data_IF_104514994151
#
_entry.id   IF_104514994151
#
_cell.length_a   1.000
_cell.length_b   1.000
_cell.length_c   1.000
_cell.angle_alpha   90.00
_cell.angle_beta   90.00
_cell.angle_gamma   90.00
#
_symmetry.space_group_name_H-M   'P 1'
#
loop_
_entity.id
_entity.type
_entity.pdbx_description
1 polymer ?
#
# COMPACT_ATOMS: atom_id res chain seq x y z
N UNK A 1 -8.97 -17.89 -7.45
CA UNK A 1 -8.31 -16.99 -7.35
C UNK A 1 -9.85 -15.35 -7.55
N UNK A 2 -10.25 -14.67 -6.68
CA UNK A 2 -11.22 -13.58 -7.12
C UNK A 2 -10.69 -12.79 -8.10
N UNK A 3 -11.33 -11.76 -8.72
CA UNK A 3 -10.94 -10.87 -9.69
C UNK A 3 -9.78 -9.95 -8.53
N UNK A 4 -10.61 -9.19 -7.52
CA UNK A 4 -10.13 -8.27 -6.59
C UNK A 4 -8.79 -9.23 -5.86
N UNK A 5 -8.24 -10.08 -5.61
CA UNK A 5 -7.31 -10.65 -5.18
C UNK A 5 -6.25 -10.63 -6.42
N UNK A 6 -6.55 -11.25 -7.53
CA UNK A 6 -6.01 -10.92 -8.91
C UNK A 6 -5.27 -9.27 -8.49
N UNK A 7 -5.67 -8.27 -9.00
CA UNK A 7 -5.23 -6.85 -8.62
C UNK A 7 -4.18 -6.78 -7.95
N UNK A 8 -4.26 -7.01 -6.92
CA UNK A 8 -2.83 -7.13 -5.43
C UNK A 8 -2.07 -8.18 -5.96
N UNK A 9 -2.01 -9.46 -6.65
CA UNK A 9 -1.37 -9.97 -6.66
C UNK A 9 -0.33 -9.36 -8.29
N UNK A 10 -0.91 -8.83 -9.04
CA UNK A 10 -0.50 -8.25 -10.24
C UNK A 10 0.46 -6.69 -10.34
N UNK A 11 0.17 -6.24 -9.53
CA UNK A 11 0.41 -4.51 -9.67
C UNK A 11 2.03 -4.68 -9.49
N UNK A 12 2.51 -3.32 -10.64
CA UNK A 12 3.91 -3.17 -11.17
C UNK A 12 4.61 -2.96 -10.22
N UNK A 13 5.65 -3.83 -10.10
CA UNK A 13 6.59 -3.61 -8.85
C UNK A 13 8.22 -3.64 -9.79
N UNK A 14 8.89 -1.79 -9.09
CA UNK A 14 10.35 -2.34 -10.39
C UNK A 14 11.18 -3.35 -9.32
N UNK A 15 11.77 -3.68 -9.88
CA UNK A 15 12.95 -5.25 -9.44
C UNK A 15 14.33 -4.27 -9.91
N UNK A 16 15.19 -4.34 -9.24
CA UNK A 16 16.85 -3.85 -9.23
C UNK A 16 17.63 -4.82 -8.55
N UNK A 17 18.69 -5.61 -9.41
CA UNK A 17 19.62 -6.68 -8.83
C UNK A 17 18.82 -7.72 -8.22
N UNK A 18 18.03 -8.20 -9.00
CA UNK A 18 17.20 -9.40 -8.08
C UNK A 18 16.06 -9.11 -6.54
N UNK A 19 15.93 -7.30 -6.63
CA UNK A 19 15.45 -7.18 -5.18
C UNK A 19 13.94 -6.59 -5.83
N UNK A 20 12.84 -6.98 -5.15
CA UNK A 20 11.78 -6.65 -5.56
C UNK A 20 11.49 -5.16 -4.62
N UNK A 21 11.29 -3.79 -5.30
CA UNK A 21 10.65 -2.83 -4.33
C UNK A 21 9.34 -3.20 -3.28
N UNK A 22 9.51 -3.54 -2.56
CA UNK A 22 8.74 -3.25 -0.91
C UNK A 22 7.60 -2.33 -0.99
N UNK A 23 7.91 -1.43 -1.40
CA UNK A 23 7.06 -0.01 -0.84
C UNK A 23 5.28 0.31 -1.16
N UNK A 24 5.06 -0.40 -2.63
CA UNK A 24 3.88 -0.88 -2.76
C UNK A 24 3.37 -1.74 -2.30
N UNK A 25 3.35 -2.92 -2.15
CA UNK A 25 3.42 -4.37 -1.45
C UNK A 25 2.68 -3.69 0.27
N UNK A 26 3.48 -3.45 0.75
CA UNK A 26 4.02 -2.89 2.32
C UNK A 26 2.58 -1.46 2.29
N UNK A 27 2.46 -1.01 1.18
CA UNK A 27 1.45 0.25 1.53
C UNK A 27 -0.05 -0.11 1.63
N UNK A 28 -0.21 -1.68 0.31
CA UNK A 28 -1.86 -1.90 0.18
C UNK A 28 -1.61 -3.19 1.15
N UNK A 29 -0.86 -3.61 2.14
CA UNK A 29 -1.09 -4.97 3.35
C UNK A 29 -1.24 -4.00 4.12
N UNK A 30 -0.61 -2.63 4.88
CA UNK A 30 -1.35 -1.69 5.58
C UNK A 30 -2.54 -0.94 5.61
N UNK A 31 -3.22 -1.02 3.96
CA UNK A 31 -4.51 -0.44 3.83
C UNK A 31 -5.34 -1.86 4.12
N UNK A 32 -5.17 -2.96 4.23
CA UNK A 32 -5.95 -4.26 4.45
C UNK A 32 -6.00 -4.05 5.53
N UNK A 33 -4.95 -4.15 5.98
CA UNK A 33 -4.90 -4.07 7.74
C UNK A 33 -5.80 -2.98 8.31
N UNK A 34 -5.64 -1.61 8.08
CA UNK A 34 -6.41 -0.42 8.75
C UNK A 34 -7.96 -0.98 8.26
N UNK A 35 -8.56 -1.73 6.78
CA UNK A 35 -9.70 -2.20 6.81
C UNK A 35 -10.14 -3.34 8.00
N UNK A 36 -9.24 -4.29 7.61
CA UNK A 36 -10.08 -4.95 9.25
C UNK A 36 -9.88 -4.27 10.22
N UNK A 37 -9.02 -3.65 10.58
CA UNK A 37 -9.23 -2.38 12.34
C UNK A 37 -10.80 -1.50 12.14
N UNK A 38 -11.65 -1.69 11.07
CA UNK A 38 -12.98 -1.07 10.58
C UNK A 38 -12.69 0.55 10.39
N UNK A 39 -11.41 1.07 9.72
CA UNK A 39 -10.98 2.40 9.53
C UNK A 39 -11.69 2.63 8.16
N UNK A 40 -11.82 3.76 7.94
CA UNK A 40 -12.64 4.44 6.60
C UNK A 40 -11.88 4.03 5.06
N UNK A 41 -12.10 3.64 3.83
CA UNK A 41 -11.55 3.93 2.90
C UNK A 41 -10.52 4.52 2.64
N UNK A 42 -10.40 5.82 2.75
CA UNK A 42 -9.12 6.89 2.33
C UNK A 42 -8.73 7.21 3.62
N UNK A 43 -7.13 7.10 3.55
CA UNK A 43 -6.46 7.05 4.41
C UNK A 43 -5.31 8.12 4.29
N UNK A 44 -5.75 9.43 5.34
CA UNK A 44 -4.78 10.87 4.85
C UNK A 44 -3.34 10.22 4.57
N UNK A 45 -2.53 10.98 3.93
CA UNK A 45 -1.27 10.59 2.74
C UNK A 45 0.21 10.91 4.47
N UNK A 46 -0.48 11.91 4.91
CA UNK A 46 0.91 11.88 6.26
C UNK A 46 0.78 10.31 7.19
N UNK A 47 -0.44 10.29 7.52
CA UNK A 47 -0.67 8.88 8.78
C UNK A 47 -0.26 7.60 7.66
N UNK A 48 -0.40 7.61 6.28
CA UNK A 48 0.18 6.41 5.79
C UNK A 48 1.32 6.08 6.00
N UNK A 49 2.23 7.44 5.48
CA UNK A 49 3.63 7.71 5.76
C UNK A 49 4.36 7.53 6.90
N UNK A 50 3.71 8.43 7.85
CA UNK A 50 4.14 7.79 9.38
C UNK A 50 3.97 6.56 10.07
N UNK A 51 3.04 5.98 9.58
CA UNK A 51 3.07 4.65 10.41
C UNK A 51 3.80 3.52 9.52
N UNK A 52 3.88 3.68 8.26
CA UNK A 52 4.63 2.40 7.45
C UNK A 52 5.87 2.84 7.71
N UNK A 53 6.78 4.30 7.79
CA UNK A 53 7.57 4.34 8.34
C UNK A 53 8.07 3.97 9.88
N UNK A 54 7.20 3.90 10.65
CA UNK A 54 7.38 3.17 11.61
C UNK A 54 7.23 2.00 12.17
N UNK A 55 6.45 1.09 11.19
CA UNK A 55 6.28 0.07 10.67
C UNK A 55 7.80 -0.79 9.90
N UNK A 56 8.19 -0.47 9.58
CA UNK A 56 9.87 -0.73 8.36
C UNK A 56 11.00 -0.50 9.57
N UNK A 57 10.56 0.81 10.31
CA UNK A 57 11.97 0.59 11.60
C UNK A 57 11.83 -0.39 12.30
N UNK A 58 10.32 -0.76 12.52
CA UNK A 58 10.29 -1.89 13.29
C UNK A 58 10.73 -3.26 13.12
N UNK A 59 10.62 -3.64 11.58
CA UNK A 59 10.29 -5.08 11.13
C UNK A 59 11.91 -4.88 10.47
N UNK A 60 12.18 -3.87 10.63
CA UNK A 60 13.97 -4.12 9.53
C UNK A 60 14.15 -4.48 8.20
N UNK A 61 13.26 -4.70 7.42
CA UNK A 61 12.37 -4.96 6.14
C UNK A 61 12.92 -3.93 5.52
N UNK A 62 13.81 -2.79 5.56
CA UNK A 62 14.67 -1.96 4.49
C UNK A 62 15.80 -1.33 4.86
N UNK A 63 16.69 -1.19 4.57
CA UNK A 63 17.76 -0.14 4.67
C UNK A 63 17.46 1.29 4.86
N UNK A 64 16.36 1.70 4.54
CA UNK A 64 15.98 3.05 4.06
C UNK A 64 14.82 3.19 4.91
N UNK A 65 14.37 4.32 5.87
CA UNK A 65 13.16 4.79 6.05
C UNK A 65 11.73 4.70 4.99
N UNK A 66 10.54 4.35 5.14
CA UNK A 66 9.63 4.16 4.23
C UNK A 66 9.66 5.74 4.28
N UNK A 67 8.98 5.90 2.76
CA UNK A 67 8.54 6.99 2.01
C UNK A 67 7.14 6.54 1.25
N UNK A 68 6.13 7.44 1.65
CA UNK A 68 4.91 6.72 1.00
C UNK A 68 4.66 7.48 -0.47
N UNK A 69 5.39 8.96 -0.53
CA UNK A 69 5.51 9.38 -1.61
C UNK A 69 4.96 8.59 -3.16
N UNK A 70 6.08 8.13 -3.67
CA UNK A 70 6.61 7.00 -4.74
C UNK A 70 5.22 6.01 -4.78
N UNK A 71 5.41 5.45 -3.64
CA UNK A 71 3.83 4.13 -3.48
C UNK A 71 2.23 4.73 -3.87
N UNK A 72 2.39 5.82 -2.98
CA UNK A 72 0.93 6.12 -2.42
C UNK A 72 0.53 6.69 -4.40
N UNK A 73 1.32 7.72 -4.41
CA UNK A 73 0.72 8.46 -6.14
C UNK A 73 0.91 6.94 -7.50
N UNK A 74 1.78 6.54 -7.65
CA UNK A 74 1.89 5.69 -8.57
C UNK A 74 1.11 4.03 -8.48
N UNK A 75 0.44 3.83 -7.44
CA UNK A 75 -0.92 2.71 -7.46
C UNK A 75 -1.60 3.09 -8.13
N UNK A 76 -1.84 4.38 -8.61
CA UNK A 76 -3.02 4.81 -9.19
C UNK A 76 -2.90 4.33 -10.79
N UNK A 77 -1.53 3.90 -11.16
CA UNK A 77 -1.24 3.44 -12.25
C UNK A 77 -1.16 1.89 -12.56
N UNK A 78 -1.81 1.34 -11.04
CA UNK A 78 -2.65 -0.51 -11.50
C UNK A 78 -3.69 -0.09 -10.77
N UNK A 79 -4.15 0.74 -11.38
CA UNK A 79 -6.06 1.08 -11.11
C UNK A 79 -6.22 0.00 -9.81
N UNK A 80 -5.90 0.47 -8.87
CA UNK A 80 -6.26 -0.58 -7.35
C UNK A 80 -6.67 0.87 -6.55
N UNK A 81 -5.61 1.80 -6.13
CA UNK A 81 -5.60 2.70 -5.58
C UNK A 81 -6.17 4.55 -5.84
N UNK A 82 -6.53 5.04 -5.30
CA UNK A 82 -7.20 6.53 -5.75
C UNK A 82 -6.67 7.39 -4.43
N UNK A 83 -6.75 8.81 -5.16
CA UNK A 83 -6.15 9.86 -4.30
C UNK A 83 -7.34 10.63 -4.07
N UNK A 84 -7.57 11.87 -3.29
CA UNK A 84 -8.41 12.66 -3.40
C UNK A 84 -8.01 13.48 -3.57
N UNK A 85 -8.12 14.62 -4.79
CA UNK A 85 -8.41 15.88 -5.20
C UNK A 85 -6.98 15.33 -5.84
N UNK A 86 -7.03 14.97 -6.89
CA UNK A 86 -5.27 14.82 -7.57
C UNK A 86 -4.94 16.35 -8.20
N UNK A 87 -5.65 17.04 -8.70
CA UNK A 87 -5.55 17.97 -9.26
C UNK A 87 -5.09 19.21 -8.65
N UNK A 88 -4.78 19.14 -7.11
CA UNK A 88 -3.96 20.00 -6.15
C UNK A 88 -2.66 19.32 -6.19
N UNK A 89 -2.00 18.64 -6.79
CA UNK A 89 -0.74 17.86 -6.69
C UNK A 89 -0.56 17.91 -8.16
N UNK A 90 0.59 18.70 -8.16
CA UNK A 90 1.44 18.91 -9.25
C UNK A 90 2.10 17.36 -9.76
N UNK A 91 2.79 17.13 -10.91
CA UNK A 91 2.97 16.62 -11.80
C UNK A 91 4.22 16.53 -12.37
N UNK A 92 5.59 15.47 -12.14
CA UNK A 92 6.63 15.71 -13.11
C UNK A 92 6.21 15.43 -13.93
N UNK A 93 7.01 15.30 -15.43
CA UNK A 93 6.87 14.78 -16.84
C UNK A 93 7.37 13.33 -16.97
N UNK A 94 7.55 12.79 -15.81
CA UNK A 94 7.75 10.86 -16.03
C UNK A 94 6.24 10.66 -14.84
N UNK A 95 5.47 11.54 -14.18
CA UNK A 95 3.82 11.22 -13.66
C UNK A 95 4.12 11.17 -12.61
N UNK A 96 5.09 11.94 -11.74
CA UNK A 96 5.19 11.57 -10.17
C UNK A 96 4.62 12.71 -9.66
N UNK A 97 3.82 12.48 -8.72
CA UNK A 97 3.52 13.81 -7.89
C UNK A 97 4.55 14.62 -7.54
N UNK A 98 4.23 16.00 -6.82
CA UNK A 98 5.53 16.48 -6.15
C UNK A 98 5.19 16.31 -4.40
N UNK A 99 6.33 16.09 -3.70
CA UNK A 99 6.21 15.88 -2.43
C UNK A 99 6.18 16.70 -1.48
N UNK A 100 6.06 17.76 -1.89
CA UNK A 100 5.78 18.80 -1.21
C UNK A 100 3.84 19.45 -1.14
N UNK A 101 3.82 19.24 -2.49
CA UNK A 101 2.28 18.91 -2.49
C UNK A 101 0.93 18.06 -1.49
N UNK A 102 1.77 16.73 -1.42
CA UNK A 102 1.17 15.40 -0.63
C UNK A 102 1.35 16.49 0.66
N UNK A 103 2.41 16.97 1.22
CA UNK A 103 3.01 17.27 2.31
C UNK A 103 2.31 18.10 2.98
N UNK A 104 1.93 19.55 1.66
CA UNK A 104 1.02 20.38 2.15
C UNK A 104 -0.72 19.93 2.14
N UNK A 105 -1.12 19.55 1.22
CA UNK A 105 -2.27 19.02 0.86
C UNK A 105 -2.78 18.19 1.61
N UNK A 106 -2.31 17.39 2.25
CA UNK A 106 -2.20 15.90 2.99
C UNK A 106 -3.38 15.00 2.20
N UNK A 107 -3.63 14.72 0.85
CA UNK A 107 -4.91 14.51 0.51
C UNK A 107 -4.71 12.62 0.64
N UNK A 108 -6.22 12.34 1.18
CA UNK A 108 -6.40 11.04 1.32
C UNK A 108 -6.62 9.92 0.35
N UNK A 109 -5.61 8.33 0.79
CA UNK A 109 -5.88 7.90 -0.48
C UNK A 109 -6.12 6.31 -0.15
N UNK A 110 -6.59 5.62 -0.70
CA UNK A 110 -7.37 4.11 -0.42
C UNK A 110 -7.51 3.34 -1.37
N UNK A 111 -7.53 1.85 -1.25
CA UNK A 111 -8.06 1.32 -2.65
C UNK A 111 -9.12 1.57 -3.33
N UNK A 112 -9.69 1.14 -4.35
CA UNK A 112 -10.43 1.64 -5.79
C UNK A 112 -12.14 1.54 -4.86
N UNK A 113 -12.93 2.30 -5.08
CA UNK A 113 -14.16 1.84 -4.52
C UNK A 113 -14.92 0.70 -4.27
N UNK A 114 -14.87 -0.07 -6.34
CA UNK A 114 -15.14 -1.57 -6.05
C UNK A 114 -14.57 -2.76 -5.45
N UNK A 115 -12.96 -2.61 -4.82
CA UNK A 115 -12.35 -3.27 -4.36
C UNK A 115 -12.56 -3.11 -2.62
N UNK A 116 -12.62 -2.19 -2.26
CA UNK A 116 -13.06 -1.66 -0.79
C UNK A 116 -14.45 -2.46 -0.27
N UNK A 117 -15.76 -2.10 -1.13
CA UNK A 117 -16.81 -3.10 -1.57
C UNK A 117 -17.11 -4.62 -1.54
N UNK A 118 -15.86 -4.91 -2.42
CA UNK A 118 -15.40 -6.15 -2.14
C UNK A 118 -14.93 -6.96 -0.94
N UNK A 119 -14.27 -6.37 -0.38
CA UNK A 119 -13.46 -6.35 0.77
C UNK A 119 -14.42 -6.55 1.55
N UNK A 120 -15.55 -5.31 1.71
CA UNK A 120 -16.57 -5.23 3.30
C UNK A 120 -17.44 -6.36 3.14
N UNK A 121 -17.95 -6.84 1.97
CA UNK A 121 -18.62 -8.16 1.81
C UNK A 121 -17.91 -9.47 1.91
N UNK A 122 -16.57 -9.85 1.47
CA UNK A 122 -16.31 -11.02 2.08
C UNK A 122 -15.14 -10.52 3.43
N UNK A 123 -16.12 -11.43 4.37
CA UNK A 123 -15.28 -11.31 5.76
C UNK A 123 -13.70 -11.73 5.88
N UNK A 124 -13.40 -12.71 5.28
CA UNK A 124 -12.16 -13.28 5.28
C UNK A 124 -10.94 -12.55 3.81
N UNK A 125 -11.58 -12.50 3.03
CA UNK A 125 -10.83 -11.47 1.77
C UNK A 125 -9.77 -10.42 1.98
N UNK A 126 -9.96 -9.77 2.86
CA UNK A 126 -8.46 -8.86 3.27
C UNK A 126 -7.78 -10.35 4.03
N UNK A 127 -8.24 -10.96 5.19
CA UNK A 127 -7.19 -11.86 5.41
C UNK A 127 -6.44 -12.87 4.32
N UNK A 128 -7.07 -12.88 3.79
CA UNK A 128 -6.27 -14.08 2.40
C UNK A 128 -5.61 -13.08 1.36
N UNK A 129 -6.01 -12.10 1.08
CA UNK A 129 -4.94 -11.08 -0.15
C UNK A 129 -3.65 -10.92 0.97
N UNK A 130 -4.06 -10.26 2.12
CA UNK A 130 -2.52 -10.57 2.82
C UNK A 130 -1.71 -11.20 2.61
N UNK A 131 -2.37 -12.60 3.18
CA UNK A 131 -1.12 -13.36 3.40
C UNK A 131 -0.38 -13.78 1.80
N UNK A 132 -1.38 -13.74 0.58
CA UNK A 132 -0.77 -13.75 -0.47
C UNK A 132 0.19 -12.74 -0.98
N UNK A 133 -0.11 -11.06 -0.69
CA UNK A 133 0.78 -10.60 -0.64
C UNK A 133 2.28 -10.41 -0.03
N UNK A 134 2.21 -11.14 1.38
CA UNK A 134 3.24 -11.82 2.27
C UNK A 134 4.06 -12.88 1.59
N UNK A 135 3.75 -13.73 0.91
CA UNK A 135 3.80 -14.90 0.25
C UNK A 135 4.68 -14.66 -1.03
N UNK A 136 4.03 -13.21 -1.59
CA UNK A 136 4.47 -13.06 -2.82
C UNK A 136 5.59 -12.22 -2.86
N UNK A 137 5.88 -10.93 -2.23
CA UNK A 137 6.62 -9.94 -2.26
C UNK A 137 8.00 -9.81 -1.55
N UNK A 138 7.68 -10.53 -0.04
CA UNK A 138 8.47 -10.61 1.18
C UNK A 138 9.36 -11.64 0.81
N UNK A 139 10.29 -11.49 1.31
CA UNK A 139 11.34 -12.18 1.86
C UNK A 139 11.38 -13.37 2.98
N UNK A 140 11.27 -14.88 2.73
CA UNK A 140 10.73 -15.87 3.65
C UNK A 140 11.10 -15.35 5.58
N UNK A 141 12.52 -15.06 5.57
CA UNK A 141 13.08 -14.21 7.11
C UNK A 141 12.00 -13.13 7.31
N UNK A 142 11.64 -12.72 6.67
CA UNK A 142 10.26 -11.61 7.03
C UNK A 142 9.37 -11.73 7.36
N UNK A 143 8.65 -12.67 6.62
CA UNK A 143 7.35 -13.10 6.49
C UNK A 143 6.60 -13.32 8.05
N UNK A 144 6.96 -14.11 9.12
CA UNK A 144 6.59 -14.27 10.15
C UNK A 144 6.34 -12.81 11.11
N UNK A 145 7.60 -11.99 10.83
CA UNK A 145 7.70 -11.02 11.47
C UNK A 145 6.10 -9.87 11.29
N UNK A 146 5.95 -9.53 9.78
CA UNK A 146 5.03 -9.28 8.81
C UNK A 146 3.96 -9.62 9.94
N UNK A 147 3.77 -11.19 9.36
CA UNK A 147 2.19 -11.65 9.94
C UNK A 147 1.75 -11.41 10.94
N UNK A 148 2.94 -11.70 12.46
CA UNK A 148 2.88 -10.98 13.80
C UNK A 148 2.29 -9.53 13.61
N UNK A 149 3.19 -9.07 12.92
CA UNK A 149 2.77 -6.87 13.40
C UNK A 149 1.33 -6.93 13.03
N UNK A 150 0.85 -7.08 11.34
CA UNK A 150 0.00 -7.30 10.72
C UNK A 150 -1.53 -8.13 11.31
N UNK A 151 -1.22 -8.99 12.17
CA UNK A 151 -2.35 -10.02 13.06
C UNK A 151 -2.69 -11.00 12.11
N UNK A 152 -2.07 -11.31 11.10
CA UNK A 152 -2.16 -11.97 10.44
C UNK A 152 -2.17 -13.94 10.69
#
# INVERSE_FOLDING_TARGET
>A
MNDTEKVFLSIKIWRSKGQVALHKPLLLLYALWMYRQNHERMIPYKKIDSDLAAIVQELQIMSRPFRAYYPFWRLQNDDIWEVEHPEFIRVSSQGDAWKNDLDQFNPKGGVTVFIFTDLKNNNNLSLDISERIIQKFFDVNDRKNIQNLFKI
#
